data_IF_760564431724
#
_entry.id   IF_760564431724
#
_cell.length_a   1.000
_cell.length_b   1.000
_cell.length_c   1.000
_cell.angle_alpha   90.00
_cell.angle_beta   90.00
_cell.angle_gamma   90.00
#
_symmetry.space_group_name_H-M   'P 1'
#
loop_
_entity.id
_entity.type
_entity.pdbx_description
1 polymer ?
#
# COMPACT_ATOMS: atom_id res chain seq x y z
N UNK A 1 13.70 -25.63 0.74
CA UNK A 1 12.26 -25.19 0.84
C UNK A 1 11.68 -23.90 1.33
N UNK A 2 11.12 -23.23 0.32
CA UNK A 2 11.07 -22.04 0.60
C UNK A 2 9.49 -21.60 0.87
N UNK A 3 9.42 -21.40 2.11
CA UNK A 3 8.15 -20.80 2.50
C UNK A 3 7.68 -19.58 1.84
N UNK A 4 6.46 -19.98 0.92
CA UNK A 4 5.31 -19.21 0.27
C UNK A 4 5.41 -18.11 0.84
N UNK A 5 6.04 -16.49 0.41
CA UNK A 5 5.61 -15.67 1.16
C UNK A 5 4.12 -15.35 0.78
N UNK A 6 3.54 -15.63 1.52
CA UNK A 6 2.09 -14.97 1.97
C UNK A 6 1.44 -13.73 2.17
N UNK A 7 1.41 -13.09 1.17
CA UNK A 7 0.95 -11.50 1.29
C UNK A 7 -0.30 -11.76 1.71
N UNK A 8 -0.38 -11.48 3.23
CA UNK A 8 -1.42 -11.47 4.36
C UNK A 8 -1.92 -10.06 3.83
N UNK A 9 -3.13 -10.03 3.22
CA UNK A 9 -4.00 -8.81 3.35
C UNK A 9 -4.91 -8.89 4.43
N UNK A 10 -4.70 -8.15 4.87
CA UNK A 10 -5.15 -7.90 6.18
C UNK A 10 -6.42 -7.00 6.37
N UNK A 11 -7.61 -7.57 6.51
CA UNK A 11 -8.88 -7.04 5.42
C UNK A 11 -9.55 -5.40 6.78
N UNK A 12 -9.84 -4.86 5.40
CA UNK A 12 -11.16 -3.93 5.87
C UNK A 12 -12.10 -3.97 4.31
N UNK A 13 -11.73 -4.30 3.57
CA UNK A 13 -12.56 -4.67 2.26
C UNK A 13 -12.21 -5.10 1.25
N UNK A 14 -12.84 -6.43 0.97
CA UNK A 14 -12.83 -7.35 0.00
C UNK A 14 -11.94 -7.15 -1.19
N UNK A 15 -11.01 -8.33 -2.12
CA UNK A 15 -10.56 -7.93 -3.41
C UNK A 15 -11.41 -7.55 -4.58
N UNK A 16 -10.58 -6.91 -5.40
CA UNK A 16 -11.74 -6.25 -6.42
C UNK A 16 -12.24 -7.45 -7.25
N UNK A 17 -13.81 -6.90 -7.43
CA UNK A 17 -14.98 -7.66 -9.07
C UNK A 17 -13.57 -8.38 -9.87
N UNK A 18 -14.13 -9.39 -9.94
CA UNK A 18 -12.71 -10.20 -11.48
C UNK A 18 -13.43 -9.16 -12.39
N UNK A 19 -12.32 -8.43 -13.16
CA UNK A 19 -12.79 -7.83 -14.55
C UNK A 19 -12.67 -6.55 -14.44
N UNK A 20 -12.77 -5.74 -13.49
CA UNK A 20 -12.52 -4.60 -13.54
C UNK A 20 -10.73 -3.69 -13.16
N UNK A 21 -10.90 -2.95 -14.26
CA UNK A 21 -9.92 -2.20 -14.29
C UNK A 21 -9.40 -0.88 -12.86
N UNK A 22 -8.43 -0.99 -12.42
CA UNK A 22 -8.75 0.36 -11.02
C UNK A 22 -7.56 0.64 -11.05
N UNK A 23 -7.30 1.95 -11.08
CA UNK A 23 -6.18 2.71 -10.64
C UNK A 23 -5.71 2.85 -8.82
N UNK A 24 -4.82 2.60 -8.46
CA UNK A 24 -4.89 2.77 -7.12
C UNK A 24 -3.86 3.27 -6.22
N UNK A 25 -3.94 3.87 -5.26
CA UNK A 25 -2.80 4.18 -4.66
C UNK A 25 -2.21 3.99 -3.32
N UNK A 26 -1.03 3.74 -2.99
CA UNK A 26 -0.55 3.30 -2.10
C UNK A 26 0.31 4.31 -1.18
N UNK A 27 0.27 3.70 0.47
CA UNK A 27 0.54 4.80 1.12
C UNK A 27 1.63 3.65 2.46
N UNK A 28 2.69 4.14 2.35
CA UNK A 28 3.98 3.62 3.77
C UNK A 28 3.82 4.90 4.44
N UNK A 29 3.24 4.20 5.91
CA UNK A 29 3.12 5.22 6.47
C UNK A 29 3.50 5.32 7.47
N UNK A 30 4.73 6.48 7.68
CA UNK A 30 5.43 7.14 8.49
C UNK A 30 5.61 8.21 9.48
N UNK A 31 5.65 8.46 10.43
CA UNK A 31 5.41 9.45 11.58
C UNK A 31 5.91 10.61 10.92
N UNK A 32 7.19 11.10 10.17
CA UNK A 32 7.50 12.18 9.81
C UNK A 32 7.06 12.47 8.44
N UNK A 33 6.99 11.26 7.27
CA UNK A 33 6.51 11.43 5.98
C UNK A 33 5.79 10.22 5.65
N UNK A 34 5.57 10.10 4.69
CA UNK A 34 4.35 9.56 3.70
C UNK A 34 4.96 9.38 2.38
N UNK A 35 5.20 7.95 2.10
CA UNK A 35 5.43 7.46 0.73
C UNK A 35 4.11 7.43 0.32
N UNK A 36 4.03 7.69 -1.15
CA UNK A 36 2.86 7.46 -1.90
C UNK A 36 3.78 7.03 -3.29
N UNK A 37 2.94 5.54 -3.63
CA UNK A 37 2.79 5.22 -4.90
C UNK A 37 1.57 5.00 -5.85
N UNK A 38 1.67 5.02 -7.47
CA UNK A 38 0.61 4.63 -7.67
C UNK A 38 0.97 3.44 -8.60
N UNK A 39 -0.11 2.73 -9.12
CA UNK A 39 -0.52 1.57 -9.91
C UNK A 39 -1.71 1.34 -10.43
N UNK A 40 -1.72 0.16 -11.04
CA UNK A 40 -3.05 -0.32 -11.93
C UNK A 40 -3.16 -1.65 -12.14
N UNK A 41 -4.55 -1.84 -12.40
CA UNK A 41 -4.71 -3.80 -12.50
C UNK A 41 -4.61 -3.80 -13.91
N UNK A 42 -4.55 -2.94 -14.89
CA UNK A 42 -4.15 -3.34 -16.08
C UNK A 42 -2.83 -3.80 -16.13
N UNK A 43 -1.12 -2.52 -16.26
CA UNK A 43 -0.81 -3.35 -16.28
C UNK A 43 0.28 -4.12 -15.49
N UNK A 44 -0.40 -3.93 -14.01
CA UNK A 44 -0.01 -4.60 -12.86
C UNK A 44 1.29 -4.52 -12.55
N UNK A 45 1.85 -3.10 -12.60
CA UNK A 45 3.13 -2.28 -12.28
C UNK A 45 2.65 -1.20 -11.15
N UNK A 46 3.16 -1.28 -9.72
CA UNK A 46 3.55 0.39 -9.34
C UNK A 46 4.76 0.47 -9.42
N UNK A 47 4.73 1.86 -9.40
CA UNK A 47 5.54 3.09 -9.33
C UNK A 47 5.50 4.15 -8.22
N UNK A 48 6.56 4.46 -7.26
CA UNK A 48 6.89 5.60 -6.42
C UNK A 48 6.44 6.91 -7.27
N UNK A 49 4.92 7.44 -6.35
CA UNK A 49 4.69 8.70 -7.31
C UNK A 49 5.50 9.86 -5.95
N UNK A 50 5.12 10.20 -4.65
CA UNK A 50 5.75 11.49 -4.25
C UNK A 50 6.10 10.74 -2.45
N UNK A 51 6.44 11.24 -2.06
CA UNK A 51 7.19 11.87 -0.61
C UNK A 51 6.15 12.89 0.14
N UNK A 52 4.94 12.68 0.95
CA UNK A 52 4.15 13.86 1.29
C UNK A 52 5.21 14.20 2.65
N UNK A 53 5.57 15.13 3.25
CA UNK A 53 6.33 15.80 4.17
C UNK A 53 5.33 16.82 4.76
N UNK A 54 4.58 16.23 5.29
CA UNK A 54 3.39 17.90 5.86
C UNK A 54 3.54 17.36 7.66
N UNK A 55 4.12 18.45 8.20
CA UNK A 55 4.14 18.73 9.65
C UNK A 55 2.92 18.36 10.40
N UNK A 56 2.11 19.06 9.55
CA UNK A 56 0.36 18.95 10.53
C UNK A 56 -0.52 17.59 9.82
N UNK A 57 -1.46 16.88 10.68
CA UNK A 57 -2.76 16.11 9.77
C UNK A 57 -3.12 16.76 8.88
N UNK A 58 -3.26 17.89 9.15
CA UNK A 58 -4.81 18.32 8.27
C UNK A 58 -3.67 18.77 7.02
N UNK A 59 -2.45 19.07 6.55
CA UNK A 59 -1.60 19.39 5.85
C UNK A 59 -1.57 17.93 4.99
N UNK A 60 -1.08 16.96 5.46
CA UNK A 60 -1.40 15.87 4.77
C UNK A 60 -2.25 15.05 4.07
N UNK A 61 -3.51 15.15 4.97
CA UNK A 61 -5.13 14.95 4.52
C UNK A 61 -5.59 15.71 3.26
N UNK A 62 -5.13 17.28 3.12
CA UNK A 62 -5.39 18.18 2.14
C UNK A 62 -4.20 17.42 1.00
N UNK A 63 -3.15 17.36 1.14
CA UNK A 63 -2.56 17.03 0.04
C UNK A 63 -2.85 15.48 -0.71
N UNK A 64 -3.34 14.96 0.16
CA UNK A 64 -3.84 12.83 -0.10
C UNK A 64 -5.22 13.76 -1.44
N UNK A 65 -6.29 14.48 -0.67
CA UNK A 65 -6.94 15.01 -1.99
C UNK A 65 -6.76 15.34 -2.92
N UNK A 66 -6.26 15.95 -2.61
CA UNK A 66 -5.35 16.71 -4.34
C UNK A 66 -5.26 15.42 -4.71
N UNK A 67 -3.95 14.90 -4.61
CA UNK A 67 -3.99 13.15 -5.30
C UNK A 67 -4.73 12.47 -5.68
N UNK A 68 -6.20 12.29 -4.64
CA UNK A 68 -7.36 11.44 -4.83
C UNK A 68 -8.00 12.52 -6.16
N UNK A 69 -8.00 13.32 -6.24
CA UNK A 69 -8.64 14.36 -7.29
C UNK A 69 -7.92 14.19 -8.82
N UNK A 70 -6.53 14.34 -8.68
CA UNK A 70 -5.47 14.13 -9.89
C UNK A 70 -5.72 12.78 -10.21
N UNK A 71 -5.56 11.55 -9.56
CA UNK A 71 -5.37 10.17 -9.91
C UNK A 71 -7.12 9.51 -10.03
N UNK A 72 -7.88 9.81 -9.51
CA UNK A 72 -9.44 9.49 -8.97
C UNK A 72 -9.44 7.51 -8.99
N UNK A 73 -8.41 7.49 -7.84
CA UNK A 73 -8.14 5.66 -7.55
C UNK A 73 -8.93 5.48 -6.72
N UNK A 74 -9.98 4.03 -7.43
CA UNK A 74 -11.08 3.26 -6.43
C UNK A 74 -10.64 2.75 -5.62
N UNK A 75 -9.17 2.47 -5.23
CA UNK A 75 -8.99 1.99 -3.53
C UNK A 75 -7.60 2.56 -3.73
N UNK A 76 -7.58 2.49 -2.28
CA UNK A 76 -6.32 2.75 -1.58
C UNK A 76 -5.54 1.40 -0.84
N UNK A 77 -4.05 1.34 -0.17
CA UNK A 77 -3.66 0.62 -0.14
C UNK A 77 -2.39 0.96 1.06
N UNK A 78 -2.25 0.27 1.96
CA UNK A 78 -1.82 0.93 3.32
C UNK A 78 -0.94 0.07 3.88
N UNK A 79 0.42 0.22 3.54
CA UNK A 79 1.39 -0.70 4.29
C UNK A 79 1.29 -0.70 6.13
N UNK A 80 1.44 -2.25 7.12
CA UNK A 80 1.37 -2.42 8.00
C UNK A 80 2.60 -2.94 8.50
N UNK A 81 3.33 -2.44 9.00
CA UNK A 81 4.22 -2.77 10.06
C UNK A 81 4.34 -3.47 10.86
N UNK A 82 4.08 -4.78 10.83
CA UNK A 82 4.17 -6.21 11.72
C UNK A 82 5.66 -7.00 12.24
N UNK A 83 5.71 -7.61 13.40
CA UNK A 83 6.97 -8.56 13.91
C UNK A 83 7.38 -9.33 12.89
N UNK A 84 8.12 -9.62 13.01
CA UNK A 84 8.87 -10.66 12.08
C UNK A 84 7.62 -12.09 12.57
N UNK A 85 7.32 -11.96 13.71
CA UNK A 85 6.31 -13.02 14.29
C UNK A 85 4.69 -12.59 13.68
N UNK A 86 4.62 -11.74 12.55
CA UNK A 86 3.65 -11.12 12.15
C UNK A 86 2.99 -10.68 13.30
N UNK A 87 3.27 -10.17 14.57
CA UNK A 87 2.34 -9.77 15.76
C UNK A 87 2.26 -7.78 15.13
N UNK A 88 1.44 -7.23 15.62
CA UNK A 88 1.13 -5.81 15.43
C UNK A 88 1.88 -5.66 16.66
N UNK A 89 2.48 -4.08 16.43
CA UNK A 89 3.23 -3.42 17.42
C UNK A 89 2.10 -1.64 17.44
N UNK A 90 2.79 -0.72 18.55
CA UNK A 90 2.68 0.57 18.14
C UNK A 90 2.52 1.28 16.96
N UNK A 91 3.71 0.79 15.92
CA UNK A 91 3.58 1.14 14.52
C UNK A 91 2.01 0.87 13.60
N UNK A 92 1.93 -0.76 13.69
CA UNK A 92 1.18 -1.25 12.97
C UNK A 92 -0.31 -0.34 13.42
N UNK A 93 -0.56 -0.09 15.00
CA UNK A 93 -1.71 0.18 15.59
C UNK A 93 -2.11 1.78 14.59
N UNK A 94 -0.54 2.69 14.50
CA UNK A 94 -0.91 3.64 13.92
C UNK A 94 -0.76 3.62 12.75
N UNK A 95 -0.65 2.82 11.58
CA UNK A 95 -1.21 2.34 9.83
C UNK A 95 -2.53 2.06 9.85
N UNK A 96 -3.12 1.49 11.09
CA UNK A 96 -4.48 0.86 11.03
C UNK A 96 -5.43 2.21 11.44
N UNK A 97 -4.72 3.20 12.06
CA UNK A 97 -5.83 4.36 12.35
C UNK A 97 -5.84 5.02 11.36
N UNK A 98 -4.32 5.24 10.49
CA UNK A 98 -4.58 5.91 9.41
C UNK A 98 -5.31 5.80 7.95
N UNK A 99 -5.26 4.25 7.80
CA UNK A 99 -6.44 3.75 7.08
C UNK A 99 -7.64 3.67 7.49
N UNK A 100 -8.16 3.89 8.43
CA UNK A 100 -9.63 4.03 9.16
C UNK A 100 -9.69 5.45 9.05
N UNK A 101 -8.48 6.62 8.95
CA UNK A 101 -8.96 8.21 8.59
C UNK A 101 -9.04 7.99 7.22
N UNK A 102 -8.49 7.21 6.66
CA UNK A 102 -8.76 7.54 4.93
C UNK A 102 -10.27 6.89 4.45
N UNK A 103 -10.77 5.99 4.90
CA UNK A 103 -11.94 5.63 4.57
C UNK A 103 -12.98 6.29 4.85
N UNK A 104 -12.94 6.94 6.45
CA UNK A 104 -14.14 7.29 6.93
C UNK A 104 -13.99 8.96 6.55
N UNK A 105 -13.00 9.92 5.75
CA UNK A 105 -13.10 10.72 4.98
C UNK A 105 -13.10 10.75 3.65
N UNK A 106 -12.44 9.48 2.66
CA UNK A 106 -12.97 9.74 1.38
C UNK A 106 -13.38 8.69 1.08
N UNK A 107 -13.99 7.80 1.85
CA UNK A 107 -15.21 7.11 1.66
C UNK A 107 -14.79 5.82 0.32
N UNK A 108 -13.46 5.48 -0.06
CA UNK A 108 -13.16 4.99 -0.88
C UNK A 108 -12.88 3.26 0.05
N UNK A 109 -12.60 2.42 -0.29
CA UNK A 109 -12.21 0.87 -0.20
C UNK A 109 -10.42 1.29 0.51
N UNK A 110 -10.41 0.84 1.31
CA UNK A 110 -9.14 0.85 2.47
C UNK A 110 -8.41 -0.68 2.26
N UNK A 111 -7.31 -1.45 2.19
CA UNK A 111 -6.96 -2.47 2.40
C UNK A 111 -5.48 -2.64 2.90
N UNK A 112 -5.40 -2.91 3.42
CA UNK A 112 -3.71 -3.03 4.56
C UNK A 112 -3.12 -4.53 3.75
N UNK A 113 -1.75 -4.25 3.90
CA UNK A 113 -0.79 -5.30 3.54
C UNK A 113 0.23 -5.32 4.33
N UNK A 114 0.74 -6.32 4.58
CA UNK A 114 1.47 -6.87 5.69
C UNK A 114 3.16 -6.13 4.61
N UNK A 115 4.07 -5.13 5.50
CA UNK A 115 5.49 -4.36 4.62
C UNK A 115 6.53 -5.11 5.16
N UNK A 116 6.11 -6.11 5.85
CA UNK A 116 7.20 -6.64 6.22
C UNK A 116 8.25 -6.86 5.28
N UNK A 117 9.78 -6.84 4.96
CA UNK A 117 10.99 -7.02 4.55
C UNK A 117 10.98 -6.38 3.22
N UNK A 118 9.96 -4.91 3.17
CA UNK A 118 9.91 -3.93 2.15
C UNK A 118 11.25 -3.05 2.10
N UNK A 119 11.31 -2.57 3.68
CA UNK A 119 12.85 -2.23 3.50
C UNK A 119 13.98 -2.19 2.81
N UNK A 120 14.32 -4.04 3.41
CA UNK A 120 15.22 -4.63 2.71
C UNK A 120 14.94 -4.97 1.08
N UNK A 121 14.24 -4.94 0.86
CA UNK A 121 13.74 -5.24 -0.74
C UNK A 121 14.03 -3.63 -1.58
N UNK A 122 13.72 -2.06 -0.57
CA UNK A 122 13.69 -1.02 -1.21
C UNK A 122 15.29 -0.78 -1.44
N UNK A 123 16.20 -0.92 -0.20
CA UNK A 123 17.87 -1.02 -0.11
C UNK A 123 18.34 -1.48 -1.64
N UNK A 124 17.79 -3.32 -1.17
CA UNK A 124 17.86 -4.36 -2.74
C UNK A 124 18.02 -2.93 -4.22
N UNK A 125 16.99 -2.65 -3.95
CA UNK A 125 16.99 -2.30 -5.98
C UNK A 125 17.69 -0.75 -5.61
N UNK A 126 18.19 0.00 -4.78
CA UNK A 126 18.37 1.34 -4.99
C UNK A 126 19.42 1.69 -4.88
N UNK A 127 20.57 0.94 -3.77
CA UNK A 127 22.21 1.16 -3.15
C UNK A 127 21.25 1.71 -2.37
N UNK A 128 22.55 2.54 -1.69
CA UNK A 128 22.62 3.05 -0.16
C UNK A 128 22.08 4.85 -0.19
N UNK A 129 21.71 5.52 -1.02
CA UNK A 129 21.31 6.71 -0.69
C UNK A 129 19.76 7.06 -1.25
N UNK A 130 19.03 6.67 -1.82
CA UNK A 130 17.63 6.97 -2.26
C UNK A 130 17.02 7.48 -1.24
N UNK A 131 15.65 8.02 -1.82
CA UNK A 131 14.66 8.30 -0.72
C UNK A 131 13.67 7.31 -0.51
N UNK A 132 14.18 6.61 0.34
CA UNK A 132 13.66 5.12 0.40
C UNK A 132 11.72 4.71 0.95
N UNK A 133 11.37 6.01 1.14
CA UNK A 133 9.94 6.13 1.88
C UNK A 133 8.80 5.97 0.66
N UNK A 134 9.27 6.51 -0.57
CA UNK A 134 8.12 6.04 -1.73
C UNK A 134 8.25 5.08 -2.38
N UNK A 135 9.59 4.03 -2.05
CA UNK A 135 10.23 3.28 -3.19
C UNK A 135 9.23 2.18 -1.58
N UNK A 136 9.12 1.77 -0.76
CA UNK A 136 8.92 1.17 0.44
C UNK A 136 7.11 1.37 -0.17
N UNK A 137 6.47 2.43 -0.25
CA UNK A 137 5.19 2.56 -0.66
C UNK A 137 4.57 1.96 -2.23
N UNK A 138 5.71 1.90 -3.29
CA UNK A 138 5.22 1.08 -4.69
C UNK A 138 5.94 -0.63 -4.21
N UNK A 139 6.61 -0.93 -3.71
CA UNK A 139 6.85 -2.60 -3.37
C UNK A 139 5.66 -2.99 -2.46
N UNK A 140 4.65 -1.66 -1.45
CA UNK A 140 3.71 -2.23 -0.72
C UNK A 140 2.38 -2.85 -2.01
N UNK A 141 2.33 -1.88 -2.79
CA UNK A 141 1.45 -2.03 -4.04
C UNK A 141 1.80 -3.00 -4.81
N UNK A 142 2.93 -3.31 -5.05
CA UNK A 142 3.34 -4.25 -6.19
C UNK A 142 2.69 -5.69 -5.11
N UNK A 143 3.32 -5.62 -4.31
CA UNK A 143 3.15 -6.80 -3.27
C UNK A 143 1.33 -7.07 -3.23
N UNK A 144 0.43 -6.41 -3.24
CA UNK A 144 -0.94 -6.43 -3.72
C UNK A 144 -1.07 -6.44 -4.95
N UNK A 145 -0.86 -6.29 -5.53
CA UNK A 145 -0.86 -6.27 -7.39
C UNK A 145 -0.55 -8.16 -7.59
N UNK A 146 0.14 -8.68 -7.04
CA UNK A 146 0.96 -9.80 -7.45
C UNK A 146 -0.69 -11.20 -6.77
N UNK A 147 -0.42 -10.25 -5.37
CA UNK A 147 -1.41 -11.18 -4.31
C UNK A 147 -2.65 -11.30 -5.23
N UNK A 148 -3.62 -10.23 -5.50
CA UNK A 148 -4.98 -10.31 -6.77
C UNK A 148 -4.72 -11.40 -7.93
N UNK A 149 -3.21 -11.28 -8.51
CA UNK A 149 -2.96 -12.09 -9.80
C UNK A 149 -3.56 -13.39 -9.60
N UNK A 150 -2.70 -13.70 -8.18
CA UNK A 150 -3.16 -15.01 -7.79
C UNK A 150 -4.22 -15.82 -7.34
N UNK A 151 -5.01 -14.72 -7.10
CA UNK A 151 -6.12 -15.22 -7.11
C UNK A 151 -7.34 -15.76 -8.13
N UNK A 152 -7.18 -14.24 -9.17
CA UNK A 152 -7.84 -14.63 -9.92
C UNK A 152 -7.01 -16.26 -11.44
N UNK A 153 -6.38 -15.96 -10.86
CA UNK A 153 -5.47 -17.28 -12.23
C UNK A 153 -5.91 -18.49 -11.30
N UNK A 154 -6.51 -18.54 -10.07
CA UNK A 154 -6.88 -19.98 -9.29
C UNK A 154 -8.48 -20.41 -9.54
N UNK A 155 -8.93 -19.14 -9.77
CA UNK A 155 -10.21 -19.05 -9.69
C UNK A 155 -10.89 -19.64 -11.27
N UNK A 156 -10.05 -19.25 -11.73
CA UNK A 156 -9.92 -19.90 -13.47
C UNK A 156 -9.95 -21.16 -13.71
N UNK A 157 -8.57 -21.74 -12.75
CA UNK A 157 -8.68 -23.46 -12.62
C UNK A 157 -9.80 -24.15 -12.00
N UNK A 158 -10.62 -23.56 -11.88
CA UNK A 158 -11.47 -24.63 -10.89
C UNK A 158 -12.88 -24.23 -11.78
#
# INVERSE_FOLDING_TARGET
>A
MGQGTGVTVLDLAAPPAAGADETLLAFDFGTRKLGVALGNTVTRRAGALEIILAPTRDGRFARIAQLLADWQPQRLVVGLALTTDGTEQHASLQGRRFANQLHGRFGLPVVLVDERGSSMEAQAQLGTHAPEDAVAAAIILQRYLDAIRSFSDRATLS
#
